data_IF_545297671279
#
_entry.id   IF_545297671279
#
_cell.length_a   1.000
_cell.length_b   1.000
_cell.length_c   1.000
_cell.angle_alpha   90.00
_cell.angle_beta   90.00
_cell.angle_gamma   90.00
#
_symmetry.space_group_name_H-M   'P 1'
#
loop_
_entity.id
_entity.type
_entity.pdbx_description
1 polymer ?
#
# COMPACT_ATOMS: atom_id res chain seq x y z
N UNK A 1 -13.81 -3.60 32.08
CA UNK A 1 -13.44 -5.01 31.59
C UNK A 1 -14.18 -5.91 30.36
N UNK A 2 -14.00 -6.41 29.67
CA UNK A 2 -14.68 -6.84 28.32
C UNK A 2 -14.10 -8.02 28.05
N UNK A 3 -13.59 -8.86 29.43
CA UNK A 3 -13.03 -10.26 29.17
C UNK A 3 -13.90 -11.19 29.62
N UNK A 4 -14.25 -12.17 28.99
CA UNK A 4 -15.45 -12.97 28.74
C UNK A 4 -14.67 -14.31 29.66
N UNK A 5 -14.99 -14.78 30.77
CA UNK A 5 -13.99 -16.34 31.17
C UNK A 5 -13.58 -17.14 30.58
N UNK A 6 -14.57 -16.88 29.59
CA UNK A 6 -14.33 -18.35 28.53
C UNK A 6 -13.03 -17.97 27.40
N UNK A 7 -12.50 -16.45 27.34
CA UNK A 7 -11.75 -16.09 26.42
C UNK A 7 -10.55 -16.05 27.63
N UNK A 8 -10.23 -15.82 29.14
CA UNK A 8 -9.55 -15.77 29.40
C UNK A 8 -9.35 -17.77 30.23
N UNK A 9 -9.95 -18.58 29.94
CA UNK A 9 -9.40 -19.52 29.93
C UNK A 9 -8.54 -20.93 28.81
N UNK A 10 -8.76 -19.81 27.97
CA UNK A 10 -7.67 -20.21 26.61
C UNK A 10 -6.42 -19.33 26.26
N UNK A 11 -5.96 -18.38 27.19
CA UNK A 11 -4.90 -17.42 27.32
C UNK A 11 -4.33 -17.64 28.24
N UNK A 12 -2.97 -18.58 27.65
CA UNK A 12 -2.11 -18.57 28.71
C UNK A 12 -1.09 -17.29 28.67
N UNK A 13 -0.81 -17.07 28.99
CA UNK A 13 0.66 -15.82 29.51
C UNK A 13 -0.11 -14.26 29.85
N UNK A 14 0.77 -13.56 30.64
CA UNK A 14 0.43 -11.96 30.51
C UNK A 14 0.21 -11.46 29.15
N UNK A 15 1.51 -11.60 28.35
CA UNK A 15 1.56 -10.76 27.55
C UNK A 15 0.18 -10.51 26.50
N UNK A 16 -0.67 -11.88 26.32
CA UNK A 16 -1.83 -12.20 25.71
C UNK A 16 -3.12 -11.57 26.18
N UNK A 17 -3.17 -11.59 27.84
CA UNK A 17 -4.12 -10.47 27.92
C UNK A 17 -3.78 -9.15 27.68
N UNK A 18 -2.81 -8.72 27.96
CA UNK A 18 -2.55 -7.31 27.30
C UNK A 18 -3.01 -6.88 26.55
N UNK A 19 -2.10 -7.82 25.12
CA UNK A 19 -3.08 -7.80 23.67
C UNK A 19 -4.33 -7.92 23.32
N UNK A 20 -4.90 -8.10 24.44
CA UNK A 20 -6.78 -8.12 24.03
C UNK A 20 -7.45 -7.18 24.76
N UNK A 21 -6.36 -6.65 26.00
CA UNK A 21 -7.02 -5.46 26.38
C UNK A 21 -6.47 -3.84 25.22
N UNK A 22 -5.54 -4.07 24.85
CA UNK A 22 -5.34 -2.83 23.98
C UNK A 22 -6.41 -3.47 22.26
N UNK A 23 -6.21 -4.45 22.27
CA UNK A 23 -7.38 -4.88 21.06
C UNK A 23 -8.86 -4.00 21.33
N UNK A 24 -9.17 -4.29 22.74
CA UNK A 24 -10.67 -3.81 23.13
C UNK A 24 -10.94 -2.07 23.63
N UNK A 25 -9.36 -1.56 23.93
CA UNK A 25 -9.22 0.02 23.50
C UNK A 25 -9.46 0.16 22.51
N UNK A 26 -8.64 -0.29 21.16
CA UNK A 26 -8.41 0.10 20.02
C UNK A 26 -9.54 -0.18 19.22
N UNK A 27 -10.66 -1.27 19.50
CA UNK A 27 -11.97 -1.24 19.05
C UNK A 27 -13.35 -0.08 19.32
N UNK A 28 -12.58 0.14 20.52
CA UNK A 28 -13.35 1.79 21.26
C UNK A 28 -13.84 2.80 20.77
N UNK A 29 -12.20 3.06 20.57
CA UNK A 29 -11.66 4.01 19.67
C UNK A 29 -12.19 4.16 18.06
N UNK A 30 -12.38 3.17 17.52
CA UNK A 30 -11.75 3.22 15.94
C UNK A 30 -13.69 2.67 15.66
N UNK A 31 -14.80 1.85 16.25
CA UNK A 31 -15.79 1.47 16.42
C UNK A 31 -16.65 2.27 17.33
N UNK A 32 -16.98 3.45 17.84
CA UNK A 32 -17.53 3.77 18.52
C UNK A 32 -18.89 3.29 18.64
N UNK A 33 -19.30 3.68 16.94
CA UNK A 33 -20.87 2.91 17.43
C UNK A 33 -21.59 1.08 18.05
N UNK A 34 -20.41 0.18 18.13
CA UNK A 34 -20.63 -0.76 18.72
C UNK A 34 -20.17 -0.73 20.28
N UNK A 35 -21.80 -0.89 20.64
CA UNK A 35 -21.66 -0.65 22.13
C UNK A 35 -21.11 -2.23 22.83
N UNK A 36 -20.80 -2.02 24.35
CA UNK A 36 -20.37 -3.08 25.24
C UNK A 36 -20.98 -4.53 24.80
N UNK A 37 -22.43 -4.52 24.55
CA UNK A 37 -23.11 -5.93 24.27
C UNK A 37 -23.19 -6.14 22.76
N UNK A 38 -22.85 -5.20 21.88
CA UNK A 38 -22.21 -6.15 20.86
C UNK A 38 -20.82 -6.30 20.50
N UNK A 39 -19.92 -6.37 21.08
CA UNK A 39 -18.72 -6.19 21.48
C UNK A 39 -18.57 -7.82 22.16
N UNK A 40 -19.39 -7.79 22.86
CA UNK A 40 -19.29 -9.04 23.77
C UNK A 40 -19.94 -10.51 22.72
N UNK A 41 -20.87 -10.19 21.67
CA UNK A 41 -21.92 -10.50 21.33
C UNK A 41 -20.57 -11.43 19.71
N UNK A 42 -20.05 -10.20 19.40
CA UNK A 42 -18.80 -10.54 18.49
C UNK A 42 -17.49 -11.63 18.69
N UNK A 43 -17.39 -11.16 19.78
CA UNK A 43 -16.05 -12.13 20.84
C UNK A 43 -16.98 -13.42 20.84
N UNK A 44 -18.28 -13.53 21.16
CA UNK A 44 -18.25 -15.01 21.21
C UNK A 44 -18.95 -15.26 20.01
N UNK A 45 -19.15 -14.98 19.24
CA UNK A 45 -19.13 -15.45 17.85
C UNK A 45 -17.70 -15.86 16.93
N UNK A 46 -16.64 -15.31 17.48
CA UNK A 46 -15.33 -15.47 17.40
C UNK A 46 -14.63 -16.77 18.25
N UNK A 47 -15.36 -17.39 19.01
CA UNK A 47 -14.99 -18.76 19.75
C UNK A 47 -15.19 -19.91 19.16
N UNK A 48 -14.27 -21.03 19.37
CA UNK A 48 -14.18 -21.66 18.82
C UNK A 48 -13.78 -22.32 17.38
N UNK A 49 -12.83 -20.63 17.01
CA UNK A 49 -12.19 -20.83 15.32
C UNK A 49 -10.84 -20.75 16.06
N UNK A 50 -10.04 -20.91 15.13
CA UNK A 50 -8.71 -20.55 15.19
C UNK A 50 -7.86 -19.04 15.44
N UNK A 51 -7.61 -18.52 16.27
CA UNK A 51 -7.04 -17.29 16.81
C UNK A 51 -8.38 -16.80 16.88
N UNK A 52 -8.79 -16.97 17.91
CA UNK A 52 -10.24 -16.02 17.59
C UNK A 52 -10.39 -14.48 18.36
N UNK A 53 -9.51 -14.19 19.08
CA UNK A 53 -8.60 -12.60 19.04
C UNK A 53 -8.38 -12.17 18.12
N UNK A 54 -8.03 -12.56 17.09
CA UNK A 54 -7.51 -11.98 15.62
C UNK A 54 -9.07 -11.85 14.79
N UNK A 55 -9.46 -13.15 14.53
CA UNK A 55 -10.36 -12.80 13.55
C UNK A 55 -11.91 -12.01 14.31
N UNK A 56 -11.74 -11.66 15.78
CA UNK A 56 -12.59 -10.77 16.45
C UNK A 56 -11.93 -9.35 15.81
N UNK A 57 -10.82 -9.13 16.04
CA UNK A 57 -10.51 -7.48 16.07
C UNK A 57 -10.66 -7.79 14.51
N UNK A 58 -10.26 -8.19 13.45
CA UNK A 58 -10.23 -7.86 11.80
C UNK A 58 -11.30 -7.67 12.00
N UNK A 59 -12.50 -8.55 11.89
CA UNK A 59 -14.00 -8.35 11.25
C UNK A 59 -14.43 -7.12 12.25
N UNK A 60 -14.20 -6.59 13.04
CA UNK A 60 -14.25 -5.26 13.92
C UNK A 60 -14.10 -4.56 13.27
N UNK A 61 -12.74 -4.39 13.18
CA UNK A 61 -12.15 -2.92 12.20
C UNK A 61 -12.22 -2.60 11.03
N UNK A 62 -12.74 -4.26 10.29
CA UNK A 62 -12.98 -3.60 8.67
C UNK A 62 -14.30 -2.92 8.72
N UNK A 63 -15.05 -2.87 10.21
CA UNK A 63 -16.01 -1.75 10.33
C UNK A 63 -15.77 -0.51 11.14
N UNK A 64 -14.91 -0.36 11.13
CA UNK A 64 -14.05 1.00 11.57
C UNK A 64 -14.88 1.75 11.31
N UNK A 65 -15.51 2.91 12.11
CA UNK A 65 -16.29 4.46 11.93
C UNK A 65 -15.40 5.26 11.94
N UNK A 66 -13.97 5.04 12.61
CA UNK A 66 -12.97 5.36 12.81
C UNK A 66 -11.79 5.25 12.16
N UNK A 67 -11.15 5.88 11.53
CA UNK A 67 -9.55 5.31 11.08
C UNK A 67 -8.70 6.35 11.72
N UNK A 68 -7.36 5.81 12.19
CA UNK A 68 -6.49 7.30 12.59
C UNK A 68 -6.31 7.69 10.71
N UNK A 69 -6.09 9.49 11.17
CA UNK A 69 -6.05 10.47 10.11
C UNK A 69 -4.90 11.53 10.71
N UNK A 70 -3.99 11.13 10.15
CA UNK A 70 -2.52 11.92 10.08
C UNK A 70 -2.93 13.53 9.88
N UNK A 71 -2.18 14.30 10.68
CA UNK A 71 -2.52 15.52 9.93
C UNK A 71 -1.29 16.07 9.26
N UNK A 72 -1.50 16.03 7.62
CA UNK A 72 -0.56 15.69 6.50
C UNK A 72 -1.09 17.74 5.90
N UNK A 73 -0.02 18.31 5.70
CA UNK A 73 -0.29 19.35 5.21
C UNK A 73 -1.10 19.40 4.10
N UNK A 74 -2.27 20.19 3.52
CA UNK A 74 -3.14 20.24 2.71
C UNK A 74 -2.78 20.46 1.15
N UNK A 75 -2.78 19.86 0.30
CA UNK A 75 -2.44 19.50 -0.81
C UNK A 75 -4.39 19.64 -1.67
N UNK A 76 -4.42 20.05 -2.60
CA UNK A 76 -5.45 20.38 -3.41
C UNK A 76 -5.72 19.01 -4.14
N UNK A 77 -7.26 18.46 -3.53
CA UNK A 77 -7.45 17.28 -4.48
C UNK A 77 -7.45 16.27 -3.77
N UNK A 78 -6.24 16.10 -2.89
CA UNK A 78 -5.53 15.41 -1.75
C UNK A 78 -6.71 15.11 -0.73
N UNK A 79 -7.45 13.84 -0.10
CA UNK A 79 -8.12 13.88 1.04
C UNK A 79 -7.84 12.45 1.60
N UNK A 80 -7.33 12.12 3.14
CA UNK A 80 -7.18 10.99 3.85
C UNK A 80 -8.76 10.29 3.80
N UNK A 81 -9.29 9.01 3.53
CA UNK A 81 -10.42 7.88 4.03
C UNK A 81 -10.16 8.17 5.40
N UNK A 82 -11.59 8.78 5.88
CA UNK A 82 -11.13 8.73 7.60
C UNK A 82 -12.36 7.49 8.13
N UNK A 83 -12.97 6.41 7.48
CA UNK A 83 -13.48 5.67 7.82
C UNK A 83 -13.53 4.11 6.70
N UNK A 84 -13.99 2.85 7.83
CA UNK A 84 -14.41 1.77 6.58
C UNK A 84 -15.01 2.08 5.47
N UNK A 85 -16.37 2.54 5.78
CA UNK A 85 -17.48 3.08 4.71
C UNK A 85 -16.96 3.82 3.09
N UNK A 86 -16.14 4.97 4.01
CA UNK A 86 -15.40 5.79 3.14
C UNK A 86 -14.24 5.01 2.04
N UNK A 87 -13.46 4.32 2.67
CA UNK A 87 -12.45 2.90 1.78
C UNK A 87 -13.12 2.05 1.29
N UNK A 88 -14.29 1.41 1.79
CA UNK A 88 -15.06 0.49 1.09
C UNK A 88 -15.86 1.45 -0.09
N UNK A 89 -16.61 2.46 -0.30
CA UNK A 89 -16.74 3.24 -1.11
C UNK A 89 -16.17 3.85 -2.32
N UNK A 90 -14.22 3.87 -1.88
CA UNK A 90 -13.78 4.55 -2.41
C UNK A 90 -12.69 3.10 -3.81
N UNK A 91 -12.68 2.04 -2.97
CA UNK A 91 -12.69 0.79 -3.50
C UNK A 91 -13.51 0.26 -4.40
N UNK A 92 -14.68 0.80 -4.42
CA UNK A 92 -15.50 0.38 -5.38
C UNK A 92 -15.75 1.26 -6.42
N UNK A 93 -15.47 2.37 -6.31
CA UNK A 93 -15.33 3.41 -7.46
C UNK A 93 -14.08 3.65 -8.36
N UNK A 94 -13.23 3.10 -7.38
CA UNK A 94 -11.29 2.83 -8.47
C UNK A 94 -11.51 1.67 -8.84
N UNK A 95 -12.71 0.71 -8.79
CA UNK A 95 -12.16 -1.03 -8.75
C UNK A 95 -10.90 -1.52 -8.49
N UNK A 96 -10.59 -0.68 -7.51
CA UNK A 96 -8.96 -1.48 -6.66
C UNK A 96 -9.19 -2.03 -5.15
N UNK A 97 -7.70 -2.74 -4.93
CA UNK A 97 -8.19 -3.27 -3.61
C UNK A 97 -7.79 -2.56 -2.48
N UNK A 98 -8.22 -1.41 -2.19
CA UNK A 98 -8.27 -0.65 -1.24
C UNK A 98 -8.66 -1.08 0.55
N UNK A 99 -9.72 -1.91 0.35
CA UNK A 99 -10.57 -2.22 1.02
C UNK A 99 -9.69 -3.27 1.69
N UNK A 100 -8.81 -3.90 1.16
CA UNK A 100 -7.87 -5.02 1.72
C UNK A 100 -6.71 -4.67 2.58
N UNK A 101 -6.80 -3.21 3.05
CA UNK A 101 -5.58 -2.60 4.05
C UNK A 101 -6.46 -1.98 5.16
N UNK A 102 -8.15 -2.32 5.38
CA UNK A 102 -8.85 -1.68 6.28
C UNK A 102 -7.76 -1.97 7.66
N UNK A 103 -7.83 -3.40 7.84
CA UNK A 103 -7.44 -3.53 9.32
C UNK A 103 -5.95 -3.04 9.37
N UNK A 104 -4.79 -2.94 8.59
CA UNK A 104 -3.33 -2.29 8.83
C UNK A 104 -4.02 -1.07 9.03
N UNK A 105 -4.32 -0.05 8.30
CA UNK A 105 -5.02 1.57 8.47
C UNK A 105 -5.81 1.67 9.74
N UNK A 106 -6.30 0.71 10.06
CA UNK A 106 -7.08 0.89 11.50
C UNK A 106 -6.15 0.75 12.60
N UNK A 107 -4.79 0.00 12.81
CA UNK A 107 -3.86 -0.06 13.74
C UNK A 107 -2.75 0.66 12.90
N UNK A 108 -3.09 1.86 12.56
CA UNK A 108 -2.09 2.39 12.10
C UNK A 108 -1.03 1.99 11.05
N UNK A 109 -0.47 0.77 10.79
CA UNK A 109 0.13 0.90 10.02
C UNK A 109 0.26 1.15 8.60
N UNK A 110 -0.43 1.40 7.74
CA UNK A 110 -1.16 1.87 6.52
C UNK A 110 -2.02 3.27 6.60
N UNK A 111 -1.90 4.26 5.93
CA UNK A 111 -2.80 5.27 5.48
C UNK A 111 -3.16 5.25 3.65
N UNK A 112 -4.54 5.39 3.71
CA UNK A 112 -4.96 5.66 1.93
C UNK A 112 -5.67 7.22 2.09
N UNK A 113 -5.03 7.47 0.77
CA UNK A 113 -5.73 8.64 0.53
C UNK A 113 -6.09 8.90 -0.69
N UNK A 114 -7.39 9.57 -1.25
CA UNK A 114 -7.75 9.46 -2.48
C UNK A 114 -7.23 11.40 -3.17
N UNK A 115 -6.94 10.79 -4.15
CA UNK A 115 -6.07 12.25 -5.02
C UNK A 115 -7.27 12.32 -6.48
N UNK A 116 -7.68 13.39 -6.32
CA UNK A 116 -7.52 13.93 -7.44
C UNK A 116 -7.08 15.03 -8.38
N UNK A 117 -6.27 14.01 -8.73
CA UNK A 117 -5.07 14.65 -9.38
C UNK A 117 -5.58 15.77 -10.19
N UNK A 118 -4.92 16.52 -10.71
CA UNK A 118 -5.35 17.80 -12.03
C UNK A 118 -4.02 17.79 -12.80
N UNK A 119 -4.23 17.42 -13.97
CA UNK A 119 -3.14 17.29 -15.05
C UNK A 119 -3.08 18.50 -15.64
N UNK A 120 -2.09 18.71 -16.50
CA UNK A 120 -1.71 20.08 -17.24
C UNK A 120 -2.32 20.35 -18.05
N UNK A 121 -3.51 19.33 -18.38
CA UNK A 121 -4.64 19.47 -19.59
C UNK A 121 -5.88 20.40 -18.76
N UNK A 122 -5.73 20.10 -17.15
CA UNK A 122 -6.65 20.11 -16.31
C UNK A 122 -7.72 19.46 -16.27
N UNK A 123 -7.71 18.56 -16.79
CA UNK A 123 -8.20 16.89 -16.41
C UNK A 123 -8.11 16.51 -15.18
N UNK A 124 -9.00 15.89 -14.82
CA UNK A 124 -8.87 15.06 -12.93
C UNK A 124 -8.79 13.54 -13.22
N UNK A 125 -7.75 13.03 -12.71
CA UNK A 125 -7.02 11.88 -12.90
C UNK A 125 -7.41 11.61 -11.21
N UNK A 126 -8.51 10.43 -11.21
CA UNK A 126 -8.22 9.87 -9.81
C UNK A 126 -6.97 9.10 -9.71
N UNK A 127 -6.74 9.16 -8.44
CA UNK A 127 -5.43 8.13 -7.96
C UNK A 127 -5.78 7.62 -6.62
N UNK A 128 -5.03 6.99 -6.15
CA UNK A 128 -5.47 6.35 -4.70
C UNK A 128 -3.35 5.77 -4.53
N UNK A 129 -3.91 6.92 -3.14
CA UNK A 129 -2.14 7.01 -2.62
C UNK A 129 -1.99 5.78 -1.38
N UNK A 130 -1.51 5.02 -1.01
CA UNK A 130 -1.17 4.69 0.16
C UNK A 130 0.13 4.58 0.48
N UNK A 131 0.00 5.03 2.08
CA UNK A 131 1.79 5.80 2.72
C UNK A 131 1.86 4.32 3.48
N UNK A 132 2.70 4.20 3.58
CA UNK A 132 3.24 3.87 4.99
C UNK A 132 4.35 4.72 6.57
N UNK A 133 3.91 4.54 7.69
CA UNK A 133 4.51 5.18 8.46
C UNK A 133 6.07 5.22 8.76
N UNK A 134 6.49 5.86 9.25
CA UNK A 134 8.05 5.87 9.33
C UNK A 134 8.49 6.15 11.02
N UNK A 135 9.47 5.85 11.41
CA UNK A 135 10.05 5.62 12.69
C UNK A 135 10.15 7.15 13.47
N UNK A 136 10.31 8.13 12.34
CA UNK A 136 10.54 9.54 12.44
C UNK A 136 9.65 10.23 12.82
N UNK A 137 8.54 9.97 12.68
CA UNK A 137 7.00 10.34 12.44
C UNK A 137 6.44 10.76 11.19
N UNK A 138 7.82 10.73 10.12
CA UNK A 138 7.44 10.81 8.89
C UNK A 138 6.57 9.70 8.51
N UNK A 139 5.90 10.44 6.76
CA UNK A 139 5.17 9.32 6.13
C UNK A 139 5.81 8.95 4.71
N UNK A 140 5.67 7.80 4.18
CA UNK A 140 6.53 7.40 3.19
C UNK A 140 5.55 6.97 1.76
N UNK A 141 5.68 7.16 0.59
CA UNK A 141 4.43 6.60 -0.42
C UNK A 141 4.83 5.12 -0.96
N UNK A 142 3.84 4.58 -0.46
CA UNK A 142 4.18 2.99 -0.72
C UNK A 142 3.90 2.77 -2.36
N UNK A 143 2.43 3.60 -2.13
CA UNK A 143 1.95 3.08 -3.69
C UNK A 143 1.25 4.04 -3.85
N UNK A 144 0.99 4.85 -5.21
CA UNK A 144 -0.39 5.06 -6.47
C UNK A 144 -0.31 4.43 -7.24
N UNK A 145 -2.01 4.20 -7.10
CA UNK A 145 -2.49 3.41 -8.10
C UNK A 145 -3.56 3.81 -8.63
N UNK A 146 -3.80 3.85 -10.08
CA UNK A 146 -5.38 4.68 -10.61
C UNK A 146 -6.41 3.35 -10.70
N UNK A 147 -7.35 3.69 -11.66
CA UNK A 147 -8.46 1.91 -11.61
C UNK A 147 -7.74 1.23 -11.75
N UNK A 148 -8.57 0.20 -11.17
CA UNK A 148 -8.59 -1.45 -11.36
C UNK A 148 -7.10 -1.42 -10.70
N UNK A 149 -6.66 -0.92 -9.85
CA UNK A 149 -5.27 -1.01 -9.35
C UNK A 149 -4.10 -0.40 -10.48
N UNK A 150 -4.74 -0.23 -11.81
CA UNK A 150 -3.69 0.30 -13.01
C UNK A 150 -2.73 1.47 -12.38
N UNK A 151 -1.56 1.10 -12.44
CA UNK A 151 -0.23 2.46 -12.83
C UNK A 151 -0.71 3.49 -13.58
N UNK A 152 -0.48 4.68 -13.02
CA UNK A 152 -0.57 5.99 -13.59
C UNK A 152 0.11 5.46 -14.85
N UNK A 153 -0.38 6.65 -15.70
CA UNK A 153 0.45 7.07 -17.06
C UNK A 153 1.75 8.38 -16.17
N UNK A 154 3.09 7.90 -17.03
CA UNK A 154 4.56 8.38 -16.21
C UNK A 154 4.36 9.93 -16.15
N UNK A 155 4.12 10.47 -16.40
CA UNK A 155 3.75 11.99 -16.52
C UNK A 155 2.97 12.35 -15.62
N UNK A 156 1.50 11.49 -15.14
CA UNK A 156 0.91 12.33 -14.02
C UNK A 156 1.49 11.35 -12.91
N UNK A 157 2.40 9.97 -12.81
CA UNK A 157 3.01 10.20 -11.98
C UNK A 157 3.83 10.80 -11.31
N UNK A 158 5.09 11.15 -12.22
CA UNK A 158 5.62 11.97 -12.05
C UNK A 158 5.14 13.62 -11.48
N UNK A 159 4.41 14.16 -11.87
CA UNK A 159 3.94 15.43 -11.13
C UNK A 159 3.08 15.37 -10.13
N UNK A 160 2.15 13.89 -10.07
CA UNK A 160 1.63 13.99 -8.59
C UNK A 160 2.95 13.17 -7.45
N UNK A 161 4.03 12.54 -7.88
CA UNK A 161 5.37 12.31 -6.71
C UNK A 161 5.44 14.14 -6.34
N UNK A 162 5.68 14.52 -6.76
CA UNK A 162 6.38 16.01 -7.04
C UNK A 162 5.56 16.76 -6.28
N UNK A 163 4.22 17.18 -6.32
CA UNK A 163 3.24 17.33 -5.48
C UNK A 163 3.30 17.05 -3.97
N UNK A 164 3.30 15.51 -3.85
CA UNK A 164 3.40 14.74 -2.66
C UNK A 164 4.35 14.83 -1.90
N UNK A 165 5.59 15.38 -2.52
CA UNK A 165 6.90 15.36 -2.03
C UNK A 165 7.05 16.75 -1.42
N UNK A 166 6.33 18.03 -1.84
CA UNK A 166 6.15 19.39 -1.79
C UNK A 166 5.42 19.39 -0.04
N UNK A 167 4.37 18.35 -0.14
CA UNK A 167 3.87 18.43 1.61
C UNK A 167 4.48 17.46 2.57
N UNK A 168 6.00 17.15 2.09
CA UNK A 168 6.73 15.88 3.09
C UNK A 168 6.88 14.61 2.81
N UNK A 169 5.50 14.05 1.90
CA UNK A 169 6.04 12.99 1.99
C UNK A 169 7.25 12.39 1.47
N UNK A 170 7.35 11.31 1.68
CA UNK A 170 9.10 10.50 1.03
C UNK A 170 8.66 9.43 0.27
N UNK A 171 9.77 9.14 -0.41
CA UNK A 171 9.85 8.32 -1.31
C UNK A 171 10.97 6.91 -1.29
N UNK A 172 10.96 6.34 -0.93
CA UNK A 172 12.11 5.20 -0.42
C UNK A 172 12.45 4.94 -2.09
N UNK A 173 13.91 5.06 -1.95
CA UNK A 173 15.08 4.92 -3.19
C UNK A 173 16.39 4.38 -2.86
N UNK A 174 17.20 3.86 -4.03
CA UNK A 174 18.53 3.62 -3.37
C UNK A 174 19.37 4.73 -3.02
N UNK A 175 20.16 4.37 -1.42
CA UNK A 175 20.58 5.43 -1.19
C UNK A 175 21.75 5.85 -2.56
N UNK A 176 21.52 7.05 -1.71
CA UNK A 176 22.61 8.30 -2.77
C UNK A 176 24.16 7.61 -2.51
N UNK A 177 24.64 7.55 -4.19
CA UNK A 177 25.76 6.67 -4.19
C UNK A 177 26.22 4.57 -4.29
N UNK A 178 24.57 4.41 -3.94
CA UNK A 178 24.93 2.88 -4.05
C UNK A 178 24.79 2.91 -5.46
N UNK A 179 24.69 1.47 -5.86
CA UNK A 179 24.68 1.13 -7.51
C UNK A 179 23.43 0.49 -7.52
N UNK A 180 21.99 0.84 -7.71
CA UNK A 180 20.85 0.00 -8.39
C UNK A 180 21.07 -0.08 -9.59
N UNK A 181 20.86 -1.49 -9.62
CA UNK A 181 21.02 -2.62 -11.02
C UNK A 181 19.38 -2.95 -11.38
N UNK A 182 18.79 -2.16 -12.08
CA UNK A 182 17.69 -2.69 -12.29
C UNK A 182 17.37 -3.92 -12.29
N UNK A 183 18.11 -4.04 -13.71
CA UNK A 183 17.99 -5.65 -14.10
C UNK A 183 18.24 -6.45 -13.46
N UNK A 184 19.41 -6.67 -12.53
CA UNK A 184 19.38 -7.71 -11.67
C UNK A 184 18.48 -8.07 -10.76
N UNK A 185 17.60 -6.77 -10.08
CA UNK A 185 16.25 -6.52 -9.12
C UNK A 185 15.54 -7.38 -10.17
N UNK A 186 14.82 -6.74 -11.71
CA UNK A 186 13.97 -6.94 -11.89
C UNK A 186 14.07 -8.47 -12.46
N UNK A 187 15.35 -9.15 -12.40
CA UNK A 187 15.84 -10.84 -12.80
C UNK A 187 15.77 -11.99 -11.45
N UNK A 188 15.98 -11.05 -10.79
CA UNK A 188 15.55 -11.74 -9.14
C UNK A 188 14.65 -11.39 -8.36
N UNK A 189 13.70 -10.82 -8.89
CA UNK A 189 12.01 -11.14 -9.02
C UNK A 189 11.77 -9.17 -7.44
N UNK A 190 13.54 -8.87 -7.49
CA UNK A 190 13.15 -7.09 -6.74
C UNK A 190 12.29 -6.41 -7.67
N UNK A 191 11.14 -6.57 -7.86
CA UNK A 191 10.15 -5.00 -8.60
C UNK A 191 11.10 -4.17 -7.27
N UNK A 192 11.39 -2.69 -7.69
CA UNK A 192 11.68 -1.77 -6.74
C UNK A 192 10.74 -1.53 -6.31
N UNK A 193 10.13 -1.45 -4.67
CA UNK A 193 9.04 -1.15 -4.27
C UNK A 193 7.54 -0.26 -4.47
N UNK A 194 7.79 0.26 -5.44
CA UNK A 194 6.48 0.70 -6.45
C UNK A 194 6.28 -0.41 -6.98
N UNK A 195 5.09 -1.23 -6.82
CA UNK A 195 4.19 -2.19 -7.35
C UNK A 195 3.87 -2.18 -9.11
N UNK A 196 4.47 -0.85 -9.43
CA UNK A 196 4.25 -0.44 -11.17
C UNK A 196 6.31 0.11 -11.49
N UNK A 197 6.71 -1.00 -11.39
CA UNK A 197 7.50 -0.95 -12.88
C UNK A 197 8.59 0.36 -12.85
N UNK A 198 8.98 1.51 -12.03
CA UNK A 198 9.37 2.75 -12.87
C UNK A 198 9.94 3.04 -11.56
N UNK A 199 11.41 3.39 -11.00
CA UNK A 199 11.47 3.85 -10.06
C UNK A 199 11.70 5.27 -10.14
N UNK A 200 11.62 6.17 -9.23
CA UNK A 200 11.72 7.14 -8.63
C UNK A 200 11.99 7.99 -9.40
N UNK A 201 13.96 7.62 -10.29
CA UNK A 201 14.69 8.28 -11.08
C UNK A 201 14.04 7.96 -12.93
N UNK A 202 13.02 7.22 -13.45
CA UNK A 202 12.55 7.01 -13.90
C UNK A 202 10.90 7.99 -14.26
N UNK A 203 10.32 7.93 -13.36
CA UNK A 203 9.06 9.06 -12.53
C UNK A 203 9.83 10.68 -12.67
N UNK A 204 11.36 10.71 -12.23
CA UNK A 204 12.02 12.00 -12.32
C UNK A 204 12.77 12.61 -13.14
N UNK A 205 12.88 11.44 -14.33
CA UNK A 205 13.23 12.15 -15.69
C UNK A 205 14.94 12.37 -15.85
N UNK A 206 15.87 11.54 -14.74
CA UNK A 206 16.81 11.23 -14.97
C UNK A 206 17.74 10.62 -16.60
N UNK A 207 18.17 12.32 -17.10
CA UNK A 207 17.98 11.08 -18.67
C UNK A 207 18.87 9.36 -18.63
N UNK A 208 17.91 8.53 -19.33
CA UNK A 208 18.57 7.51 -19.75
C UNK A 208 19.64 7.71 -20.38
N UNK A 209 20.77 7.08 -19.38
CA UNK A 209 22.15 6.96 -20.05
C UNK A 209 22.21 5.83 -21.34
N UNK A 210 21.66 6.36 -22.07
CA UNK A 210 21.63 5.83 -23.76
C UNK A 210 22.40 4.81 -23.36
N UNK A 211 22.26 3.45 -23.50
CA UNK A 211 22.92 2.10 -24.09
C UNK A 211 21.69 1.87 -25.08
N UNK A 212 22.78 2.05 -26.39
CA UNK A 212 21.59 1.55 -27.59
C UNK A 212 21.04 0.71 -27.52
N UNK A 213 19.77 0.97 -27.80
CA UNK A 213 18.71 0.41 -28.87
C UNK A 213 17.80 -0.16 -28.10
N UNK A 214 16.67 -0.06 -27.60
CA UNK A 214 15.16 -0.20 -27.65
C UNK A 214 14.12 0.01 -27.83
N UNK A 215 13.99 0.49 -29.23
CA UNK A 215 13.02 0.29 -30.23
C UNK A 215 12.56 -0.70 -30.05
N UNK A 216 10.98 -0.44 -29.91
CA UNK A 216 9.92 -1.09 -29.93
C UNK A 216 9.39 -2.33 -31.26
N UNK A 217 10.00 -3.21 -31.44
CA UNK A 217 9.21 -4.15 -32.59
C UNK A 217 10.28 -5.54 -32.75
N UNK A 218 11.27 -5.51 -31.80
CA UNK A 218 12.34 -6.65 -31.49
C UNK A 218 11.71 -8.11 -31.15
N UNK A 219 10.28 -8.35 -30.56
CA UNK A 219 10.44 -9.71 -30.26
C UNK A 219 10.97 -10.63 -31.20
N UNK A 220 10.58 -10.99 -32.38
CA UNK A 220 11.06 -11.93 -33.13
C UNK A 220 12.23 -11.63 -33.41
N UNK A 221 12.94 -10.08 -33.58
CA UNK A 221 14.23 -10.29 -34.18
C UNK A 221 15.37 -10.65 -33.12
N UNK A 222 14.60 -10.37 -31.92
CA UNK A 222 15.49 -10.54 -30.42
C UNK A 222 15.43 -12.41 -30.51
N UNK A 223 14.69 -13.03 -30.59
CA UNK A 223 14.90 -14.28 -29.93
C UNK A 223 15.92 -14.35 -31.96
N UNK A 224 15.40 -14.80 -32.97
CA UNK A 224 16.42 -14.54 -34.16
C UNK A 224 18.03 -14.62 -34.05
N UNK A 225 18.06 -13.38 -33.08
CA UNK A 225 19.63 -12.77 -32.53
C UNK A 225 19.77 -13.79 -31.28
N UNK A 226 18.90 -13.97 -30.40
CA UNK A 226 19.85 -15.29 -29.79
C UNK A 226 19.59 -16.47 -30.44
N UNK A 227 19.72 -17.05 -30.97
CA UNK A 227 19.37 -18.20 -31.68
C UNK A 227 20.38 -18.58 -32.38
N UNK A 228 20.99 -17.44 -33.36
CA UNK A 228 22.32 -17.24 -33.92
C UNK A 228 23.36 -16.67 -32.81
N UNK A 229 23.39 -16.01 -31.52
CA UNK A 229 24.95 -15.85 -31.15
C UNK A 229 24.84 -17.07 -30.31
N UNK A 230 23.61 -18.35 -30.01
CA UNK A 230 23.68 -19.62 -29.02
C UNK A 230 24.48 -20.87 -30.04
N UNK A 231 24.30 -20.63 -31.60
CA UNK A 231 24.52 -21.32 -32.21
C UNK A 231 25.88 -21.06 -33.12
N UNK A 232 26.41 -19.90 -32.69
CA UNK A 232 27.77 -19.42 -32.80
C UNK A 232 28.61 -19.59 -31.54
N UNK A 233 28.13 -20.04 -30.53
CA UNK A 233 28.70 -20.43 -28.98
C UNK A 233 29.45 -22.25 -29.56
N UNK A 234 28.02 -23.12 -29.96
CA UNK A 234 27.85 -24.31 -29.60
C UNK A 234 29.06 -24.85 -31.08
N UNK A 235 28.79 -24.09 -31.86
CA UNK A 235 29.77 -23.96 -33.31
C UNK A 235 31.48 -23.99 -32.37
N UNK A 236 31.83 -23.26 -31.55
CA UNK A 236 32.77 -22.82 -31.36
C UNK A 236 33.47 -23.66 -30.12
N UNK A 237 32.85 -24.34 -29.58
CA UNK A 237 33.13 -25.48 -28.41
C UNK A 237 33.72 -26.46 -28.74
#
# INVERSE_FOLDING_TARGET
>A
MLILPEVLQGMHGPDTILAANRLLELLRVSVPSADDIALKAALRQSLGRDEPLRQFGCRMLERADRLPVPDLPPLAGLRVLASAAEVEQFAEEMSNCAASYLVEVAIGLKLICAYDFADEAGATVPLAILLAPMTDGGWEIDQIAGKNNEGPAKPVLRAALQRLMSIGLRVSGPAPGGVYDRRMAELLGHHPGYRYGDTLADALGEPDRDLPGSGGGGAAKRLAGIEEALRQIVEAA
#
